data_IF_203557183652
#
_entry.id   IF_203557183652
#
_cell.length_a   1.000
_cell.length_b   1.000
_cell.length_c   1.000
_cell.angle_alpha   90.00
_cell.angle_beta   90.00
_cell.angle_gamma   90.00
#
_symmetry.space_group_name_H-M   'P 1'
#
loop_
_entity.id
_entity.type
_entity.pdbx_description
1 polymer ?
#
# COMPACT_ATOMS: atom_id res chain seq x y z
N UNK A 1 14.53 -4.98 38.15
CA UNK A 1 13.31 -3.89 38.52
C UNK A 1 11.65 -4.42 38.31
N UNK A 2 11.61 -3.93 37.03
CA UNK A 2 10.12 -4.66 36.45
C UNK A 2 9.95 -5.80 36.71
N UNK A 3 10.23 -6.72 36.26
CA UNK A 3 10.23 -8.60 36.68
C UNK A 3 9.68 -8.74 38.11
N UNK A 4 10.05 -8.61 38.80
CA UNK A 4 9.81 -8.42 40.20
C UNK A 4 8.43 -7.66 40.93
N UNK A 5 8.46 -6.41 40.14
CA UNK A 5 7.39 -5.92 40.21
C UNK A 5 6.30 -6.29 39.88
N UNK A 6 6.42 -6.59 38.15
CA UNK A 6 4.99 -8.04 38.18
C UNK A 6 5.05 -9.28 38.26
N UNK A 7 6.22 -9.89 39.10
CA UNK A 7 5.97 -11.15 39.50
C UNK A 7 4.89 -10.84 40.94
N UNK A 8 5.33 -9.88 41.91
CA UNK A 8 3.95 -9.57 43.45
C UNK A 8 3.50 -9.53 43.13
N UNK A 9 3.33 -8.35 41.94
CA UNK A 9 1.74 -8.01 41.20
C UNK A 9 0.97 -9.61 41.22
N UNK A 10 1.34 -10.21 40.07
CA UNK A 10 0.28 -11.44 39.90
C UNK A 10 0.32 -12.47 41.06
N UNK A 11 1.63 -12.61 41.61
CA UNK A 11 1.19 -13.05 43.44
C UNK A 11 0.22 -12.66 43.87
N UNK A 12 0.16 -11.44 43.64
CA UNK A 12 -0.76 -10.43 45.06
C UNK A 12 -2.53 -11.01 44.50
N UNK A 13 -2.55 -10.95 42.75
CA UNK A 13 -3.52 -10.62 41.80
C UNK A 13 -3.66 -12.48 41.51
N UNK A 14 -3.65 -13.05 42.13
CA UNK A 14 -3.27 -14.99 40.80
C UNK A 14 -4.37 -14.75 39.97
N UNK A 15 -5.72 -13.98 40.40
CA UNK A 15 -6.74 -15.05 39.17
C UNK A 15 -6.96 -13.46 38.24
N UNK A 16 -6.64 -11.97 39.05
CA UNK A 16 -6.22 -10.72 37.70
C UNK A 16 -6.03 -11.22 36.32
N UNK A 17 -4.79 -11.46 36.16
CA UNK A 17 -4.59 -11.82 34.70
C UNK A 17 -5.50 -12.57 33.85
N UNK A 18 -5.68 -13.93 34.58
CA UNK A 18 -7.09 -14.45 34.42
C UNK A 18 -8.44 -14.02 34.09
N UNK A 19 -8.37 -13.07 35.04
CA UNK A 19 -10.16 -12.25 34.64
C UNK A 19 -10.02 -11.37 32.90
N UNK A 20 -8.50 -10.59 32.90
CA UNK A 20 -8.27 -9.65 31.90
C UNK A 20 -8.37 -10.69 30.74
N UNK A 21 -8.01 -11.94 30.86
CA UNK A 21 -7.77 -12.95 29.85
C UNK A 21 -9.35 -13.00 29.07
N UNK A 22 -10.07 -13.25 30.20
CA UNK A 22 -11.07 -13.49 29.86
C UNK A 22 -11.87 -12.16 28.96
N UNK A 23 -11.79 -11.25 29.77
CA UNK A 23 -12.39 -9.63 29.33
C UNK A 23 -11.63 -9.43 28.19
N UNK A 24 -11.08 -9.64 27.85
CA UNK A 24 -10.25 -9.33 26.44
C UNK A 24 -10.70 -10.53 25.44
N UNK A 25 -10.95 -11.45 25.58
CA UNK A 25 -11.52 -12.61 24.84
C UNK A 25 -12.80 -12.16 24.65
N UNK A 26 -13.98 -12.18 25.46
CA UNK A 26 -15.20 -11.63 25.77
C UNK A 26 -15.60 -10.46 24.99
N UNK A 27 -14.63 -9.36 25.05
CA UNK A 27 -14.65 -8.56 23.95
C UNK A 27 -14.12 -8.22 22.52
N UNK A 28 -13.27 -9.60 22.12
CA UNK A 28 -12.83 -9.85 21.16
C UNK A 28 -14.16 -10.68 20.27
N UNK A 29 -14.45 -11.96 21.27
CA UNK A 29 -16.10 -12.58 20.61
C UNK A 29 -16.82 -11.54 20.22
N UNK A 30 -16.91 -10.81 21.27
CA UNK A 30 -18.39 -9.61 20.91
C UNK A 30 -18.33 -8.83 19.22
N UNK A 31 -16.71 -7.97 19.27
CA UNK A 31 -16.76 -7.34 18.12
C UNK A 31 -16.01 -8.88 17.07
N UNK A 32 -16.03 -9.77 17.06
CA UNK A 32 -15.59 -10.97 15.81
C UNK A 32 -17.00 -11.85 15.56
N UNK A 33 -17.71 -11.48 16.67
CA UNK A 33 -19.68 -12.61 16.52
C UNK A 33 -19.76 -11.99 15.07
N UNK A 34 -20.02 -10.89 14.88
CA UNK A 34 -21.24 -9.77 13.15
C UNK A 34 -20.30 -10.30 12.69
N UNK A 35 -18.96 -10.40 12.17
CA UNK A 35 -18.16 -11.31 11.34
C UNK A 35 -18.03 -12.55 11.08
N UNK A 36 -18.48 -13.53 11.85
CA UNK A 36 -18.80 -14.51 11.41
C UNK A 36 -19.86 -15.28 11.58
N UNK A 37 -20.87 -14.29 11.69
CA UNK A 37 -22.07 -14.66 11.17
C UNK A 37 -22.33 -14.31 9.93
N UNK A 38 -21.75 -13.03 9.26
CA UNK A 38 -22.29 -12.49 8.30
C UNK A 38 -22.41 -13.63 6.71
N UNK A 39 -23.06 -13.34 6.30
CA UNK A 39 -23.37 -14.24 4.79
C UNK A 39 -22.62 -12.89 3.81
N UNK A 40 -21.66 -12.95 2.82
CA UNK A 40 -21.32 -12.21 2.42
C UNK A 40 -21.93 -12.28 1.08
N UNK A 41 -22.72 -11.99 1.01
CA UNK A 41 -23.81 -11.71 -0.54
C UNK A 41 -23.64 -10.27 -0.82
N UNK A 42 -23.18 -10.28 -2.09
CA UNK A 42 -23.01 -9.45 -3.38
C UNK A 42 -24.33 -9.61 -3.99
N UNK A 43 -25.26 -8.98 -3.76
CA UNK A 43 -26.74 -9.24 -4.63
C UNK A 43 -26.08 -8.42 -6.49
N UNK A 44 -27.03 -8.91 -6.88
CA UNK A 44 -26.47 -8.72 -8.53
C UNK A 44 -26.61 -7.28 -8.65
N UNK A 45 -27.68 -6.33 -8.28
CA UNK A 45 -27.79 -5.03 -8.11
C UNK A 45 -26.88 -4.15 -7.32
N UNK A 46 -25.36 -4.90 -6.49
CA UNK A 46 -24.59 -4.21 -6.03
C UNK A 46 -23.99 -3.20 -6.93
N UNK A 47 -24.04 -1.14 -6.65
CA UNK A 47 -23.66 -1.20 -7.02
C UNK A 47 -21.66 -0.88 -6.84
N UNK A 48 -21.16 -0.19 -7.86
CA UNK A 48 -19.45 -0.28 -7.46
C UNK A 48 -19.57 0.57 -6.33
N UNK A 49 -20.20 2.08 -6.21
CA UNK A 49 -20.28 3.30 -5.21
C UNK A 49 -20.66 2.22 -3.79
N UNK A 50 -20.86 1.42 -3.49
CA UNK A 50 -21.15 0.37 -2.07
C UNK A 50 -20.17 -0.53 -2.47
N UNK A 51 -19.55 -0.91 -2.93
CA UNK A 51 -18.12 -2.12 -2.92
C UNK A 51 -17.45 -1.22 -2.31
N UNK A 52 -16.93 0.21 -3.09
CA UNK A 52 -16.12 1.38 -2.80
C UNK A 52 -15.93 2.06 -1.51
N UNK A 53 -17.36 2.02 -1.07
CA UNK A 53 -17.62 3.03 0.44
C UNK A 53 -17.14 1.92 1.52
N UNK A 54 -17.25 0.60 1.71
CA UNK A 54 -16.49 -0.14 2.34
C UNK A 54 -17.75 -0.64 3.31
N UNK A 55 -18.80 0.03 3.51
CA UNK A 55 -19.94 -0.36 4.03
C UNK A 55 -20.27 -1.58 4.33
N UNK A 56 -20.33 -2.04 3.07
CA UNK A 56 -20.70 -3.49 2.25
C UNK A 56 -19.72 -4.99 3.07
N UNK A 57 -18.49 -3.89 3.03
CA UNK A 57 -17.42 -5.12 3.57
C UNK A 57 -17.35 -4.84 5.29
N UNK A 58 -16.81 -3.58 5.37
CA UNK A 58 -16.89 -3.59 7.13
C UNK A 58 -18.01 -2.20 7.69
N UNK A 59 -18.79 -2.26 8.29
CA UNK A 59 -19.79 -1.55 9.12
C UNK A 59 -19.11 0.00 9.94
N UNK A 60 -18.13 -1.05 10.27
CA UNK A 60 -17.82 -0.11 11.90
C UNK A 60 -16.24 0.64 10.90
N UNK A 61 -16.09 0.81 9.72
CA UNK A 61 -14.65 1.54 9.00
C UNK A 61 -14.69 2.60 8.15
N UNK A 62 -14.11 3.59 8.60
CA UNK A 62 -13.88 4.61 8.30
C UNK A 62 -12.56 4.70 7.03
N UNK A 63 -12.25 3.99 6.29
CA UNK A 63 -10.80 4.43 5.86
C UNK A 63 -10.63 5.62 4.95
N UNK A 64 -9.41 6.25 4.67
CA UNK A 64 -9.15 7.45 3.97
C UNK A 64 -9.23 6.30 2.71
N UNK A 65 -9.59 5.73 1.99
CA UNK A 65 -9.11 4.67 1.17
C UNK A 65 -9.79 3.55 0.37
N UNK A 66 -9.60 3.45 -0.76
CA UNK A 66 -10.71 2.36 -1.67
C UNK A 66 -9.89 0.52 -1.47
N UNK A 67 -10.51 0.16 -0.36
CA UNK A 67 -9.57 -1.05 -0.18
C UNK A 67 -9.98 -2.02 -1.21
N UNK A 68 -10.80 -2.10 -2.11
CA UNK A 68 -11.57 -3.03 -2.78
C UNK A 68 -9.93 -2.55 -4.18
N UNK A 69 -9.66 -1.47 -4.54
CA UNK A 69 -8.87 -0.99 -5.45
C UNK A 69 -7.16 -0.86 -4.73
N UNK A 70 -7.23 -0.50 -3.58
CA UNK A 70 -5.30 -0.39 -2.49
C UNK A 70 -5.60 -1.47 -2.02
N UNK A 71 -4.88 -2.26 -2.08
CA UNK A 71 -4.40 -3.62 -1.03
C UNK A 71 -3.95 -3.27 0.23
N UNK A 72 -5.07 -3.17 1.02
CA UNK A 72 -5.08 -2.38 2.07
C UNK A 72 -4.16 -1.42 2.27
N UNK A 73 -4.26 -0.29 3.32
CA UNK A 73 -4.05 1.21 3.72
C UNK A 73 -2.63 1.26 4.01
N UNK A 74 -1.99 -0.18 4.49
CA UNK A 74 -0.41 -0.77 5.09
C UNK A 74 0.46 0.22 4.34
N UNK A 75 0.32 0.44 2.96
CA UNK A 75 1.22 1.01 2.07
C UNK A 75 1.10 2.18 1.48
N UNK A 76 -0.12 2.89 2.26
CA UNK A 76 -0.32 4.24 1.48
C UNK A 76 0.95 4.94 2.49
N UNK A 77 1.41 6.43 1.66
CA UNK A 77 2.21 6.87 2.62
C UNK A 77 1.70 7.57 3.41
N UNK A 78 2.11 8.27 4.67
CA UNK A 78 1.19 8.88 5.85
C UNK A 78 0.43 9.91 6.01
N UNK A 79 0.43 10.83 4.60
CA UNK A 79 -0.01 11.48 4.25
C UNK A 79 -0.97 11.73 3.07
N UNK A 80 -1.81 10.80 2.59
CA UNK A 80 -2.33 10.25 1.15
C UNK A 80 -3.51 11.15 1.52
N UNK A 81 -3.89 11.02 0.49
CA UNK A 81 -6.02 12.13 0.61
C UNK A 81 -7.06 11.06 0.89
N UNK A 82 -7.80 11.46 1.09
CA UNK A 82 -8.67 10.42 0.83
C UNK A 82 -9.43 10.49 -0.72
N UNK A 83 -8.55 9.26 -1.07
CA UNK A 83 -9.03 8.20 -2.50
C UNK A 83 -10.19 8.43 -2.76
N UNK A 84 -11.74 8.19 -1.29
CA UNK A 84 -13.15 8.11 -1.74
C UNK A 84 -13.57 9.13 -2.40
N UNK A 85 -12.92 10.28 -1.77
CA UNK A 85 -13.57 11.61 -2.48
C UNK A 85 -12.18 12.46 -3.34
N UNK A 86 -11.20 11.85 -3.46
CA UNK A 86 -9.90 12.57 -4.10
C UNK A 86 -10.31 12.09 -5.68
N UNK A 87 -10.65 13.40 -6.11
CA UNK A 87 -10.61 13.56 -8.24
C UNK A 87 -8.93 13.62 -8.22
N UNK A 88 -9.41 12.27 -9.48
CA UNK A 88 -8.03 12.02 -9.93
C UNK A 88 -7.47 13.07 -11.37
N UNK A 89 -7.38 13.90 -10.96
CA UNK A 89 -6.82 15.58 -11.94
C UNK A 89 -5.06 15.06 -11.57
N UNK A 90 -4.63 15.65 -12.55
CA UNK A 90 -3.21 16.20 -12.54
C UNK A 90 -3.23 17.25 -12.18
N UNK A 91 -2.41 18.19 -10.51
CA UNK A 91 -2.80 18.90 -9.85
C UNK A 91 -1.15 20.15 -9.75
N UNK A 92 -1.84 21.59 -9.27
CA UNK A 92 -0.40 22.03 -9.26
C UNK A 92 0.18 21.62 -7.45
N UNK A 93 0.86 22.11 -6.72
CA UNK A 93 1.34 21.75 -5.74
C UNK A 93 0.16 22.83 -4.35
N UNK A 94 -0.30 23.64 -5.27
CA UNK A 94 -1.40 24.25 -4.86
C UNK A 94 -2.89 23.69 -4.74
N UNK A 95 -2.89 22.04 -5.31
CA UNK A 95 -4.07 21.73 -5.72
C UNK A 95 -5.17 22.23 -6.93
N UNK A 96 -4.59 23.38 -7.65
CA UNK A 96 -5.24 23.50 -8.76
C UNK A 96 -5.36 22.42 -9.92
N UNK A 97 -6.10 22.38 -10.48
CA UNK A 97 -6.44 21.19 -11.51
C UNK A 97 -5.75 21.93 -12.62
N UNK A 98 -4.26 21.22 -13.22
CA UNK A 98 -3.51 21.38 -14.95
C UNK A 98 -4.32 21.25 -15.42
N UNK A 99 -4.81 19.43 -15.59
CA UNK A 99 -5.17 18.69 -16.64
C UNK A 99 -5.53 17.29 -15.84
N UNK A 100 -6.43 16.08 -16.77
CA UNK A 100 -5.77 14.74 -17.09
C UNK A 100 -5.07 13.83 -17.66
N UNK A 101 -5.11 13.11 -17.29
CA UNK A 101 -4.74 12.15 -18.16
C UNK A 101 -5.16 10.39 -18.05
N UNK A 102 -4.59 9.77 -18.74
CA UNK A 102 -5.09 8.51 -18.71
C UNK A 102 -4.29 7.07 -18.53
N UNK A 103 -4.29 5.75 -18.35
CA UNK A 103 -3.62 4.93 -18.12
C UNK A 103 -3.91 4.21 -19.45
N UNK A 104 -2.58 3.85 -19.83
CA UNK A 104 -2.49 3.33 -21.20
C UNK A 104 -2.36 2.12 -21.02
N UNK A 105 -1.74 1.71 -19.80
CA UNK A 105 -1.38 0.25 -19.82
C UNK A 105 -1.75 0.49 -18.05
N UNK A 106 -1.25 -1.41 -17.48
CA UNK A 106 -1.26 -1.68 -16.04
C UNK A 106 0.43 -0.92 -15.70
N UNK A 107 0.25 0.18 -14.99
CA UNK A 107 1.17 1.29 -14.20
C UNK A 107 1.92 1.97 -15.06
N UNK A 108 1.14 2.52 -16.42
CA UNK A 108 1.61 3.08 -17.45
C UNK A 108 0.09 4.45 -17.40
N UNK A 109 0.48 5.63 -16.93
CA UNK A 109 -0.03 6.86 -16.72
C UNK A 109 0.55 7.92 -17.87
N UNK A 110 -0.13 8.08 -18.97
CA UNK A 110 0.20 9.64 -20.17
C UNK A 110 -0.82 10.47 -19.77
N UNK A 111 0.22 11.91 -19.71
CA UNK A 111 -0.45 13.05 -19.61
C UNK A 111 0.74 14.26 -20.36
N UNK A 112 -0.12 15.09 -20.55
CA UNK A 112 0.72 16.19 -21.92
C UNK A 112 0.39 17.05 -20.60
N UNK A 113 1.62 18.05 -21.07
CA UNK A 113 1.90 19.40 -20.16
C UNK A 113 2.00 20.67 -20.80
N UNK A 114 0.92 21.56 -21.08
CA UNK A 114 1.28 22.92 -21.50
C UNK A 114 2.03 23.66 -21.53
N UNK A 115 2.83 24.04 -20.13
CA UNK A 115 3.71 24.80 -19.57
C UNK A 115 4.81 24.23 -18.59
N UNK A 116 5.81 24.56 -18.47
CA UNK A 116 6.75 24.03 -17.82
C UNK A 116 6.50 24.86 -15.95
N UNK A 117 6.15 23.64 -15.14
CA UNK A 117 5.94 23.62 -13.83
C UNK A 117 5.75 22.35 -13.19
N UNK A 118 5.66 22.32 -12.06
CA UNK A 118 5.64 21.47 -10.74
C UNK A 118 4.48 21.07 -10.81
N UNK A 119 3.95 19.59 -10.93
CA UNK A 119 2.87 19.09 -10.97
C UNK A 119 2.61 17.75 -9.92
N UNK A 120 1.85 17.40 -9.61
CA UNK A 120 1.50 16.51 -8.86
C UNK A 120 0.35 15.48 -9.19
N UNK A 121 0.61 14.21 -9.93
CA UNK A 121 -0.49 13.45 -10.81
C UNK A 121 -1.01 12.70 -9.38
N UNK A 122 -2.22 12.22 -9.96
CA UNK A 122 -3.18 11.57 -8.88
C UNK A 122 -2.52 9.80 -9.32
N UNK A 123 -1.57 9.50 -8.70
CA UNK A 123 -1.31 8.51 -8.46
C UNK A 123 0.01 8.54 -6.92
N UNK A 124 -0.31 7.34 -6.14
CA UNK A 124 0.42 7.18 -4.84
C UNK A 124 2.00 7.38 -4.44
N UNK A 125 2.36 8.07 -4.52
CA UNK A 125 3.83 7.73 -4.35
C UNK A 125 4.17 6.40 -4.04
N UNK A 126 5.28 5.89 -4.53
CA UNK A 126 6.07 4.74 -3.96
C UNK A 126 7.48 5.22 -4.87
N UNK A 127 8.70 4.15 -3.94
CA UNK A 127 10.24 4.66 -4.93
C UNK A 127 10.21 4.07 -6.07
N UNK A 128 10.92 4.72 -7.26
CA UNK A 128 10.39 3.97 -8.15
C UNK A 128 10.06 4.29 -9.61
N UNK A 129 9.01 5.41 -9.26
CA UNK A 129 8.19 5.83 -10.09
C UNK A 129 9.01 6.92 -11.14
N UNK A 130 8.97 6.76 -12.23
CA UNK A 130 9.98 8.31 -13.34
C UNK A 130 8.74 8.50 -13.74
N UNK A 131 9.07 10.05 -14.29
CA UNK A 131 8.45 10.58 -15.49
C UNK A 131 9.69 10.71 -16.69
N UNK A 132 8.47 10.03 -17.90
CA UNK A 132 9.57 10.13 -19.11
C UNK A 132 8.71 10.72 -20.32
N UNK A 133 9.52 11.63 -20.82
CA UNK A 133 9.32 12.48 -22.16
C UNK A 133 8.71 11.57 -23.52
N UNK A 134 7.89 11.74 -23.92
CA UNK A 134 7.89 10.53 -24.87
C UNK A 134 9.02 10.57 -25.98
N UNK A 135 9.11 12.25 -26.88
CA UNK A 135 9.59 12.59 -27.61
C UNK A 135 10.98 12.78 -27.62
N UNK A 136 11.58 13.96 -26.01
CA UNK A 136 13.00 13.41 -25.86
C UNK A 136 13.83 12.07 -25.33
N UNK A 137 12.45 11.34 -24.62
CA UNK A 137 13.24 9.97 -24.18
C UNK A 137 13.97 10.61 -22.92
N UNK A 138 13.56 11.85 -22.55
CA UNK A 138 14.24 12.18 -21.15
C UNK A 138 13.70 11.64 -20.04
N UNK A 139 14.10 11.23 -19.04
CA UNK A 139 13.74 10.93 -17.93
C UNK A 139 14.11 11.85 -16.50
N UNK A 140 12.68 11.88 -15.86
CA UNK A 140 12.78 13.01 -14.99
C UNK A 140 12.49 11.91 -13.97
N UNK A 141 13.34 12.31 -12.86
CA UNK A 141 13.31 11.79 -10.81
C UNK A 141 11.45 12.42 -10.57
N UNK A 142 11.18 11.53 -9.87
CA UNK A 142 9.93 12.01 -9.05
C UNK A 142 9.96 12.38 -7.30
N UNK A 143 9.63 12.75 -6.75
CA UNK A 143 9.36 13.39 -5.43
C UNK A 143 8.06 12.62 -4.88
N UNK A 144 8.19 12.70 -3.65
CA UNK A 144 6.95 12.68 -2.96
C UNK A 144 6.12 13.79 -2.78
N UNK A 145 5.00 14.18 -2.44
CA UNK A 145 3.99 15.35 -2.40
C UNK A 145 3.74 15.38 -1.35
N UNK A 146 3.73 16.56 -0.88
CA UNK A 146 2.57 17.02 0.78
C UNK A 146 1.58 16.02 1.19
N UNK A 147 0.65 15.53 0.03
CA UNK A 147 -0.30 14.53 0.08
C UNK A 147 0.17 13.38 -0.03
N UNK A 148 1.07 12.56 -0.04
CA UNK A 148 1.61 11.31 -0.55
C UNK A 148 1.40 10.56 -2.00
N UNK A 149 1.26 11.47 -3.04
CA UNK A 149 1.24 11.34 -4.25
C UNK A 149 2.55 12.02 -5.03
N UNK A 150 2.64 11.05 -6.49
CA UNK A 150 3.84 11.16 -6.93
C UNK A 150 3.79 12.98 -7.58
N UNK A 151 5.00 13.66 -7.26
CA UNK A 151 5.42 14.94 -7.43
C UNK A 151 6.65 14.61 -8.76
N UNK A 152 6.59 15.75 -9.85
CA UNK A 152 7.72 16.06 -10.51
C UNK A 152 7.35 17.27 -11.22
N UNK A 153 8.84 17.86 -11.35
CA UNK A 153 9.44 19.38 -12.26
C UNK A 153 9.42 19.25 -13.67
N UNK A 154 8.28 19.67 -14.09
CA UNK A 154 8.44 19.39 -15.29
C UNK A 154 9.24 20.50 -16.43
N UNK A 155 9.92 20.44 -16.72
CA UNK A 155 11.20 21.46 -17.33
C UNK A 155 10.56 22.19 -19.01
N UNK A 156 9.29 21.43 -20.14
CA UNK A 156 9.12 22.03 -21.18
C UNK A 156 7.66 21.39 -21.32
N UNK A 157 7.07 21.95 -22.50
CA UNK A 157 6.16 21.20 -23.04
C UNK A 157 6.28 20.04 -23.55
N UNK A 158 5.01 18.91 -23.74
CA UNK A 158 5.20 17.97 -23.87
C UNK A 158 3.99 16.80 -23.10
N UNK A 159 4.44 15.67 -23.77
CA UNK A 159 3.75 14.44 -23.41
C UNK A 159 4.36 13.23 -22.99
N UNK A 160 4.36 13.03 -21.49
CA UNK A 160 4.96 12.41 -20.66
C UNK A 160 3.96 11.13 -20.17
N UNK A 161 5.20 9.93 -19.71
CA UNK A 161 4.26 9.06 -19.05
C UNK A 161 5.40 8.28 -17.83
N UNK A 162 4.40 8.57 -16.32
CA UNK A 162 4.57 7.96 -15.05
C UNK A 162 4.43 6.42 -15.54
N UNK A 163 5.88 5.68 -15.29
CA UNK A 163 6.10 4.73 -15.15
C UNK A 163 6.76 3.82 -13.88
N UNK A 164 6.78 2.88 -13.44
CA UNK A 164 7.46 2.50 -12.08
C UNK A 164 8.31 1.58 -12.81
N UNK A 165 9.98 2.02 -12.41
CA UNK A 165 11.27 1.37 -12.93
C UNK A 165 11.89 0.49 -11.54
N UNK A 166 12.78 -0.35 -12.07
CA UNK A 166 13.17 -0.94 -11.03
C UNK A 166 14.41 -0.24 -10.22
N UNK A 167 14.12 -0.59 -9.07
CA UNK A 167 15.10 0.06 -8.00
C UNK A 167 16.41 -1.15 -7.59
N UNK A 168 17.32 -0.13 -6.81
CA UNK A 168 18.24 -0.96 -6.64
C UNK A 168 17.91 -1.81 -5.84
N UNK A 169 17.53 -1.07 -4.60
CA UNK A 169 16.55 -2.25 -3.70
C UNK A 169 15.95 -3.17 -4.13
N UNK A 170 14.96 -3.30 -5.20
CA UNK A 170 14.04 -4.06 -6.13
C UNK A 170 15.66 -5.70 -6.28
N UNK A 171 16.22 -5.01 -7.10
CA UNK A 171 17.18 -5.42 -8.01
C UNK A 171 17.96 -6.57 -6.91
N UNK A 172 18.83 -5.89 -6.00
CA UNK A 172 19.65 -6.65 -4.92
C UNK A 172 18.71 -7.72 -4.11
N UNK A 173 17.14 -7.46 -4.16
CA UNK A 173 16.13 -8.31 -3.76
C UNK A 173 16.50 -9.63 -3.81
N UNK A 174 16.50 -9.17 -5.70
CA UNK A 174 16.40 -10.35 -6.78
C UNK A 174 17.68 -11.76 -6.60
N UNK A 175 18.44 -11.01 -6.36
CA UNK A 175 19.99 -11.50 -6.10
C UNK A 175 20.16 -12.46 -4.78
N UNK A 176 19.60 -12.00 -3.82
CA UNK A 176 19.74 -12.65 -2.43
C UNK A 176 18.65 -13.69 -2.46
N UNK A 177 17.53 -13.05 -3.27
CA UNK A 177 16.30 -14.60 -3.36
C UNK A 177 16.97 -15.59 -3.96
N UNK A 178 17.84 -15.29 -5.44
CA UNK A 178 18.19 -16.28 -6.14
C UNK A 178 19.74 -17.15 -5.36
N UNK A 179 20.43 -16.71 -4.42
CA UNK A 179 21.24 -16.85 -4.25
C UNK A 179 20.89 -18.15 -3.08
N UNK A 180 20.09 -17.28 -1.86
CA UNK A 180 19.11 -18.42 -0.97
C UNK A 180 18.73 -19.12 -1.44
N UNK A 181 18.26 -19.22 -2.40
CA UNK A 181 17.48 -20.47 -3.62
C UNK A 181 18.65 -21.69 -3.91
N UNK A 182 19.36 -21.33 -4.39
CA UNK A 182 20.90 -21.31 -4.90
C UNK A 182 21.81 -22.58 -3.99
N UNK A 183 21.42 -22.16 -2.75
CA UNK A 183 22.40 -22.31 -1.33
C UNK A 183 21.20 -23.64 -0.70
N UNK A 184 19.89 -23.29 -0.62
CA UNK A 184 19.06 -24.14 -0.20
C UNK A 184 18.69 -25.64 -1.32
N UNK A 185 18.64 -25.20 -2.56
CA UNK A 185 19.22 -26.88 -3.24
C UNK A 185 20.21 -27.18 -3.07
N UNK A 186 21.72 -26.33 -2.73
CA UNK A 186 22.60 -27.27 -2.58
C UNK A 186 22.84 -28.00 -1.38
N UNK A 187 22.22 -27.37 -0.41
CA UNK A 187 21.90 -28.31 1.15
C UNK A 187 21.00 -29.42 1.17
N UNK A 188 20.00 -29.92 0.01
CA UNK A 188 19.38 -30.59 -0.15
C UNK A 188 20.03 -31.92 -0.91
N UNK A 189 20.86 -31.26 -1.72
CA UNK A 189 21.78 -32.68 -2.67
C UNK A 189 22.92 -33.04 -1.62
N UNK A 190 23.54 -32.09 -1.03
CA UNK A 190 24.57 -32.09 0.11
C UNK A 190 23.54 -33.39 1.09
N UNK A 191 22.99 -33.03 1.83
CA UNK A 191 21.59 -34.28 2.51
C UNK A 191 21.72 -35.41 1.99
N UNK A 192 20.80 -35.83 0.60
CA UNK A 192 21.14 -36.70 0.14
C UNK A 192 22.10 -37.42 0.02
N UNK A 193 23.19 -37.12 -0.46
CA UNK A 193 23.84 -38.11 -0.83
C UNK A 193 25.13 -38.15 -0.01
N UNK A 194 24.55 -37.65 1.42
CA UNK A 194 25.47 -37.73 2.91
C UNK A 194 24.40 -39.43 3.49
N UNK A 195 23.31 -39.37 3.55
CA UNK A 195 21.78 -40.70 4.07
C UNK A 195 22.55 -41.78 2.74
N UNK A 196 22.99 -41.99 1.51
CA UNK A 196 23.48 -42.69 0.48
C UNK A 196 24.80 -43.61 0.48
N UNK A 197 25.85 -42.59 1.79
CA UNK A 197 26.86 -43.07 2.14
C UNK A 197 26.77 -43.71 3.35
#
# INVERSE_FOLDING_TARGET
>A
PAVIGIENLTRKLKYLPICLILLLSLEGIYHLYPATKRTFIMPHNTTWQEVTNGKLIDPYYSAQYMRVELAGGDYLPYHSPDFRSYTKTIQTTSGETVTTGEWIDYGTYRFTITNPQTVVLPITYYKGYIIRNIDTAEILETSLSHNGLVSVSIPSTGTYVCLYQNTLIRMVSIWISVLTCMISIGYIIYRKRKKDI
#
